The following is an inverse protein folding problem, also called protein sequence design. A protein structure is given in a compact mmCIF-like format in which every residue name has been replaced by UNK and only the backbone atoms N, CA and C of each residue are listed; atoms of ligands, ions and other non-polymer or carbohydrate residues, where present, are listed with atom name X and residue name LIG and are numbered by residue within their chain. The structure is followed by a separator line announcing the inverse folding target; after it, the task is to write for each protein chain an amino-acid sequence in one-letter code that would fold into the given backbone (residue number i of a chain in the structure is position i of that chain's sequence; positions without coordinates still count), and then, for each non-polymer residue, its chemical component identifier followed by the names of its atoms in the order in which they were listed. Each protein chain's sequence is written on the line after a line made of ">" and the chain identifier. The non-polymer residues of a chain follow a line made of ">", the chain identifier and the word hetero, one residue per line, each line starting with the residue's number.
data_IF_776275285595
#
_entry.id   IF_776275285595
#
_cell.length_a   1.000
_cell.length_b   1.000
_cell.length_c   1.000
_cell.angle_alpha   90.00
_cell.angle_beta   90.00
_cell.angle_gamma   90.00
#
_symmetry.space_group_name_H-M   'P 1'
#
loop_
_entity.id
_entity.type
_entity.pdbx_description
1 polymer ?
#
# COMPACT_ATOMS: atom_id res chain seq x y z
N UNK A 1 22.43 -8.65 13.51
CA UNK A 1 21.65 -7.41 12.44
C UNK A 1 20.20 -8.21 12.03
N UNK A 2 19.27 -8.49 12.58
CA UNK A 2 17.99 -8.90 12.15
C UNK A 2 17.05 -7.60 11.84
N UNK A 3 17.66 -7.82 10.38
CA UNK A 3 16.51 -6.40 9.60
C UNK A 3 15.06 -6.32 10.30
N UNK A 4 14.72 -6.41 11.14
CA UNK A 4 12.74 -6.47 12.09
C UNK A 4 11.86 -6.19 10.60
N UNK A 5 11.67 -6.55 9.59
CA UNK A 5 10.60 -6.51 8.73
C UNK A 5 9.20 -6.16 9.59
N UNK A 6 8.94 -4.78 8.91
CA UNK A 6 7.69 -4.19 9.63
C UNK A 6 6.54 -5.00 9.77
N UNK A 7 6.04 -4.85 10.65
CA UNK A 7 4.86 -5.67 11.47
C UNK A 7 3.82 -5.66 10.47
N UNK A 8 3.75 -6.65 9.82
CA UNK A 8 2.55 -7.21 8.89
C UNK A 8 0.99 -6.24 9.23
N UNK A 9 -0.34 -6.44 8.28
CA UNK A 9 -1.41 -6.69 8.58
C UNK A 9 -1.83 -7.22 9.62
N UNK A 10 -2.76 -6.71 10.45
CA UNK A 10 -3.00 -8.14 11.59
C UNK A 10 -2.83 -9.55 11.01
N UNK A 11 -2.67 -10.55 11.93
CA UNK A 11 -2.88 -11.59 10.84
C UNK A 11 -4.31 -12.02 10.49
N UNK A 12 -5.26 -11.70 10.71
CA UNK A 12 -6.97 -12.22 10.14
C UNK A 12 -7.03 -11.06 8.77
N UNK A 13 -6.61 -10.05 8.75
CA UNK A 13 -6.50 -9.17 7.41
C UNK A 13 -5.84 -10.22 6.65
N UNK A 14 -4.43 -10.20 7.12
CA UNK A 14 -3.20 -10.95 5.98
C UNK A 14 -3.80 -11.36 5.37
N UNK A 15 -4.55 -12.71 5.87
CA UNK A 15 -5.14 -13.82 5.61
C UNK A 15 -6.62 -13.95 4.81
N UNK A 16 -7.01 -12.47 5.03
CA UNK A 16 -8.10 -11.88 3.91
C UNK A 16 -7.58 -11.58 2.83
N UNK A 17 -6.63 -11.04 3.17
CA UNK A 17 -5.93 -10.25 1.64
C UNK A 17 -5.58 -11.14 1.17
N UNK A 18 -4.61 -11.76 1.18
CA UNK A 18 -4.01 -13.22 0.92
C UNK A 18 -4.99 -13.92 -0.38
N UNK A 19 -6.14 -14.51 0.15
CA UNK A 19 -7.21 -15.12 -0.32
C UNK A 19 -8.01 -14.06 -1.05
N UNK A 20 -8.04 -12.93 -1.01
CA UNK A 20 -9.19 -12.07 -1.90
C UNK A 20 -7.74 -11.90 -3.19
N UNK A 21 -6.43 -11.79 -3.45
CA UNK A 21 -5.81 -11.11 -4.16
C UNK A 21 -5.32 -9.48 -3.61
N UNK A 22 -5.28 -8.63 -2.34
CA UNK A 22 -5.50 -8.26 -2.03
C UNK A 22 -3.45 -7.55 -1.35
N UNK A 23 -2.56 -8.65 -1.46
CA UNK A 23 -1.71 -8.99 -0.98
C UNK A 23 -1.24 -10.34 -1.72
N UNK A 24 0.53 -10.47 -1.76
CA UNK A 24 0.71 -11.65 -2.22
C UNK A 24 1.93 -11.37 -1.25
N UNK A 25 2.74 -13.09 -1.17
CA UNK A 25 4.14 -13.23 -0.20
C UNK A 25 4.99 -13.11 -1.53
N UNK A 26 6.41 -12.40 -1.31
CA UNK A 26 7.25 -12.69 -2.37
C UNK A 26 8.30 -13.22 -1.42
N UNK A 27 8.80 -14.46 -2.17
CA UNK A 27 10.07 -15.17 -1.45
C UNK A 27 11.79 -13.52 -1.38
N UNK A 28 11.45 -13.06 -1.71
CA UNK A 28 12.73 -12.11 -1.69
C UNK A 28 12.13 -10.71 -1.07
N UNK A 29 11.21 -10.05 -1.72
CA UNK A 29 11.08 -8.75 -1.64
C UNK A 29 9.92 -8.77 -0.22
N UNK A 30 8.95 -9.81 0.50
CA UNK A 30 8.57 -10.03 1.22
C UNK A 30 7.33 -9.51 0.99
N UNK A 31 5.82 -9.28 2.06
CA UNK A 31 4.72 -8.57 1.88
C UNK A 31 4.57 -7.52 0.71
N UNK A 32 4.03 -7.78 -0.11
CA UNK A 32 3.53 -6.71 -1.13
C UNK A 32 2.28 -6.63 -0.80
N UNK A 33 1.46 -5.53 -1.42
CA UNK A 33 0.16 -4.90 -1.24
C UNK A 33 0.06 -4.73 -2.87
N UNK A 34 -1.62 -4.46 -2.79
CA UNK A 34 -2.14 -4.43 -4.30
C UNK A 34 -1.92 -3.02 -4.35
N UNK A 35 -1.81 -2.50 -5.26
CA UNK A 35 -2.19 -0.95 -5.56
C UNK A 35 -3.59 -0.41 -6.77
N UNK A 36 -4.64 -0.07 -5.77
CA UNK A 36 -5.95 -0.19 -7.08
C UNK A 36 -5.50 1.35 -8.44
N UNK A 37 -4.37 1.67 -8.18
CA UNK A 37 -4.55 2.78 -9.26
C UNK A 37 -3.78 2.04 -10.71
N UNK A 38 -2.56 1.14 -10.30
CA UNK A 38 -1.80 0.75 -11.41
C UNK A 38 -1.90 -0.64 -11.63
N UNK A 39 -3.13 -1.48 -10.62
CA UNK A 39 -3.46 -3.16 -10.60
C UNK A 39 -1.91 -3.55 -10.57
N UNK A 40 -0.88 -3.35 -9.71
CA UNK A 40 0.52 -3.92 -9.73
C UNK A 40 0.58 -3.81 -8.35
N UNK A 41 0.99 -5.38 -8.12
CA UNK A 41 1.28 -5.44 -6.68
C UNK A 41 2.94 -4.86 -6.39
N UNK A 42 3.04 -4.21 -5.12
CA UNK A 42 4.08 -3.36 -4.85
C UNK A 42 4.32 -3.63 -3.11
N UNK A 43 6.04 -3.77 -2.63
CA UNK A 43 6.55 -4.14 -1.32
C UNK A 43 5.91 -3.14 -0.46
N UNK A 44 5.03 -3.62 0.35
CA UNK A 44 3.95 -2.79 1.81
C UNK A 44 4.92 -2.07 2.16
N UNK A 45 6.27 -2.15 2.81
CA UNK A 45 6.71 -1.22 3.95
C UNK A 45 7.09 -0.27 3.10
N UNK A 46 7.68 0.06 1.80
CA UNK A 46 8.28 1.04 1.17
C UNK A 46 7.88 1.77 0.16
N UNK A 47 6.68 1.15 -0.64
CA UNK A 47 6.01 1.59 -1.57
C UNK A 47 4.84 2.16 -1.55
N UNK A 48 4.52 2.38 -0.43
CA UNK A 48 2.73 3.06 0.44
C UNK A 48 3.21 3.97 1.28
N UNK A 49 2.47 5.11 1.30
CA UNK A 49 2.27 6.06 2.20
C UNK A 49 1.72 4.90 3.44
N UNK A 50 1.92 5.97 4.71
CA UNK A 50 1.36 5.67 5.82
C UNK A 50 -0.19 6.59 6.01
N UNK A 51 -1.44 5.92 5.96
CA UNK A 51 -2.85 6.38 6.05
C UNK A 51 -3.15 6.90 7.46
N UNK A 52 -2.32 7.51 8.17
CA UNK A 52 -2.22 8.15 9.32
C UNK A 52 -3.47 8.55 9.90
N UNK A 53 -3.93 9.55 8.93
CA UNK A 53 -5.85 9.86 8.73
C UNK A 53 -6.32 9.26 8.53
N UNK A 54 -6.69 7.89 7.76
CA UNK A 54 -7.33 7.34 7.49
C UNK A 54 -8.15 6.19 8.48
N UNK A 55 -8.67 6.08 9.44
CA UNK A 55 -9.42 5.41 10.43
C UNK A 55 -9.73 4.08 9.63
N UNK A 56 -10.60 4.17 8.45
CA UNK A 56 -10.95 3.35 7.76
C UNK A 56 -9.87 2.22 6.73
N UNK A 57 -8.85 2.44 6.84
CA UNK A 57 -7.75 1.96 6.68
C UNK A 57 -7.14 0.77 7.35
N UNK A 58 -7.67 -0.79 6.99
CA UNK A 58 -7.53 -1.59 7.95
C UNK A 58 -5.81 -2.05 8.29
N UNK A 59 -5.53 -1.53 7.23
CA UNK A 59 -3.90 -1.82 7.04
C UNK A 59 -2.77 -0.79 7.64
N UNK A 60 -3.60 0.61 7.69
CA UNK A 60 -2.59 1.44 8.08
C UNK A 60 -2.14 2.27 6.84
N UNK A 61 -2.56 1.82 5.81
CA UNK A 61 -1.65 2.27 3.98
C UNK A 61 -2.68 2.80 3.29
N UNK A 62 -2.60 3.62 2.42
CA UNK A 62 -2.96 4.20 1.61
C UNK A 62 -3.62 2.75 0.37
N UNK A 63 -4.68 3.52 -0.34
CA UNK A 63 -4.36 2.28 -1.22
C UNK A 63 -4.05 2.21 -2.49
N UNK A 64 -3.34 3.54 -2.97
CA UNK A 64 -2.44 4.00 -4.08
C UNK A 64 -0.82 3.83 -3.68
N UNK A 65 -0.17 3.18 -4.48
CA UNK A 65 1.15 3.24 -4.33
C UNK A 65 1.70 4.55 -4.83
N UNK A 66 2.99 4.86 -3.99
CA UNK A 66 3.72 6.13 -3.73
C UNK A 66 3.44 7.21 -5.28
N UNK A 67 3.90 6.30 -6.62
CA UNK A 67 4.12 6.79 -7.64
C UNK A 67 2.53 6.87 -8.49
N UNK A 68 1.11 6.46 -7.79
CA UNK A 68 0.16 6.98 -8.33
C UNK A 68 -0.32 7.89 -7.45
N UNK A 69 0.11 7.90 -6.05
CA UNK A 69 -0.19 8.89 -5.48
C UNK A 69 0.39 10.65 -5.66
N UNK A 70 1.14 10.29 -6.26
CA UNK A 70 2.02 11.30 -6.94
C UNK A 70 1.48 12.45 -8.15
N UNK A 71 0.81 10.89 -9.04
CA UNK A 71 0.78 11.73 -10.15
C UNK A 71 -0.87 12.35 -9.74
N UNK A 72 -1.40 11.42 -8.91
CA UNK A 72 -2.87 11.94 -8.36
C UNK A 72 -2.98 13.32 -7.25
N UNK A 73 -1.37 13.89 -7.23
CA UNK A 73 -1.10 14.94 -6.22
C UNK A 73 -0.95 16.44 -7.16
N UNK A 74 -0.26 15.85 -8.39
CA UNK A 74 -0.03 16.88 -9.44
C UNK A 74 -1.41 17.33 -10.25
N UNK A 75 -2.46 16.43 -10.78
CA UNK A 75 -3.53 16.65 -11.29
C UNK A 75 -4.68 17.15 -10.13
N UNK A 76 -4.42 17.27 -8.82
CA UNK A 76 -5.19 18.12 -8.25
C UNK A 76 -4.40 19.44 -7.46
N UNK A 77 -3.26 19.76 -8.58
CA UNK A 77 -2.45 21.07 -8.34
C UNK A 77 -2.99 21.73 -9.43
N UNK A 78 -3.16 20.89 -10.66
CA UNK A 78 -3.14 21.63 -11.91
C UNK A 78 -4.56 21.76 -12.24
N UNK A 79 -5.82 21.28 -10.99
CA UNK A 79 -7.40 21.57 -11.53
C UNK A 79 -7.67 22.13 -10.61
N UNK A 80 -6.91 22.85 -9.35
CA UNK A 80 -7.43 24.16 -8.65
C UNK A 80 -6.73 25.47 -9.32
N UNK A 81 -5.93 25.32 -10.38
CA UNK A 81 -5.02 26.50 -11.02
C UNK A 81 -5.94 26.77 -12.31
N UNK A 82 -7.05 25.93 -12.61
CA UNK A 82 -7.67 26.27 -14.01
C UNK A 82 -9.53 26.46 -13.20
#
# INVERSE_FOLDING_TARGET
>A
MHGEYTPLMKPGLLEKRLASGKARMDPEMGLEKFCSGCHEYWPQDTAFWSARHHPHAPDGLQHYCKACEGEIAVKRREGKAA
#
